data_IF_216958203946
#
_entry.id   IF_216958203946
#
_cell.length_a   1.000
_cell.length_b   1.000
_cell.length_c   1.000
_cell.angle_alpha   90.00
_cell.angle_beta   90.00
_cell.angle_gamma   90.00
#
_symmetry.space_group_name_H-M   'P 1'
#
loop_
_entity.id
_entity.type
_entity.pdbx_description
1 polymer ?
#
# COMPACT_ATOMS: atom_id res chain seq x y z
N UNK A 1 0.53 -13.80 -5.73
CA UNK A 1 0.65 -12.48 -4.83
C UNK A 1 1.33 -11.53 -5.16
N UNK A 2 0.58 -10.41 -4.81
CA UNK A 2 1.11 -9.43 -5.27
C UNK A 2 2.10 -8.59 -3.59
N UNK A 3 2.92 -7.79 -3.62
CA UNK A 3 3.98 -7.08 -2.36
C UNK A 3 3.78 -5.85 -3.02
N UNK A 4 3.18 -4.89 -2.64
CA UNK A 4 3.90 -3.69 -2.42
C UNK A 4 4.58 -3.08 -0.80
N UNK A 5 6.11 -2.53 -1.04
CA UNK A 5 6.73 -2.34 0.00
C UNK A 5 6.58 -0.56 0.64
N UNK A 6 6.73 -0.59 1.82
CA UNK A 6 7.04 0.34 2.02
C UNK A 6 7.82 1.66 1.62
N UNK A 7 8.86 1.28 0.27
CA UNK A 7 9.63 2.74 0.50
C UNK A 7 9.95 2.09 -1.54
N UNK A 8 8.74 1.30 -1.82
CA UNK A 8 8.32 1.67 -3.48
C UNK A 8 9.24 0.10 -4.16
N UNK A 9 10.66 -0.65 -3.35
CA UNK A 9 11.39 -1.24 -3.89
C UNK A 9 11.25 -0.96 -5.51
N UNK A 10 11.49 -0.14 -5.88
CA UNK A 10 11.78 -0.03 -7.23
C UNK A 10 13.37 -0.17 -7.56
N UNK A 11 13.45 -1.24 -8.80
CA UNK A 11 14.71 -1.17 -9.13
C UNK A 11 15.46 -0.09 -10.27
N UNK A 12 16.56 0.62 -9.69
CA UNK A 12 16.52 1.69 -9.58
C UNK A 12 17.45 1.78 -11.04
N UNK A 13 17.91 0.28 -11.73
CA UNK A 13 18.75 -0.04 -13.02
C UNK A 13 17.14 -0.38 -14.22
N UNK A 14 16.24 -0.24 -13.55
CA UNK A 14 15.39 -0.32 -14.77
C UNK A 14 14.49 0.36 -15.21
N UNK A 15 14.04 1.05 -16.05
CA UNK A 15 12.81 1.90 -16.33
C UNK A 15 11.90 1.27 -15.39
N UNK A 16 10.78 2.53 -15.74
CA UNK A 16 9.41 2.35 -14.79
C UNK A 16 8.83 0.95 -15.87
N UNK A 17 8.54 0.88 -17.20
CA UNK A 17 8.07 -0.12 -17.72
C UNK A 17 8.52 -1.32 -17.55
N UNK A 18 10.18 -1.26 -17.74
CA UNK A 18 10.59 -2.12 -16.97
C UNK A 18 10.29 -3.15 -15.57
N UNK A 19 10.03 -1.91 -14.29
CA UNK A 19 9.65 -2.35 -13.52
C UNK A 19 8.40 -2.63 -12.93
N UNK A 20 7.55 -2.76 -14.00
CA UNK A 20 6.06 -3.29 -13.98
C UNK A 20 6.13 -4.51 -14.83
N UNK A 21 7.12 -4.78 -15.88
CA UNK A 21 7.18 -6.33 -16.67
C UNK A 21 8.16 -6.87 -16.02
N UNK A 22 8.82 -6.40 -15.07
CA UNK A 22 9.40 -7.71 -14.22
C UNK A 22 8.81 -9.25 -14.36
N UNK A 23 7.88 -8.90 -13.19
CA UNK A 23 7.44 -10.09 -12.96
C UNK A 23 6.56 -11.11 -14.21
N UNK A 24 6.03 -10.22 -15.35
CA UNK A 24 5.54 -10.70 -16.29
C UNK A 24 6.54 -11.40 -17.38
N UNK A 25 7.66 -11.08 -17.44
CA UNK A 25 8.71 -11.47 -18.16
C UNK A 25 9.39 -12.66 -17.35
N UNK A 26 9.59 -13.23 -15.87
CA UNK A 26 9.70 -13.99 -15.18
C UNK A 26 9.13 -15.07 -14.84
N UNK A 27 8.14 -15.31 -15.20
CA UNK A 27 6.92 -16.34 -14.01
C UNK A 27 5.46 -15.97 -16.03
N UNK A 28 5.80 -15.80 -16.77
CA UNK A 28 4.86 -15.80 -17.99
C UNK A 28 5.66 -16.13 -19.44
N UNK A 29 4.88 -16.82 -20.50
CA UNK A 29 5.73 -17.12 -21.85
C UNK A 29 4.63 -15.94 -22.65
N UNK A 30 4.50 -14.75 -22.09
CA UNK A 30 4.14 -13.67 -23.02
C UNK A 30 5.03 -13.00 -23.97
N UNK A 31 4.30 -12.45 -25.19
CA UNK A 31 4.89 -12.23 -26.32
C UNK A 31 5.69 -10.62 -25.63
N UNK A 32 6.53 -10.18 -25.84
CA UNK A 32 7.17 -8.97 -25.30
C UNK A 32 5.94 -7.61 -26.32
N UNK A 33 5.27 -7.51 -27.04
CA UNK A 33 4.03 -6.88 -26.96
C UNK A 33 2.99 -6.74 -26.36
N UNK A 34 2.35 -7.99 -26.30
CA UNK A 34 1.75 -8.49 -24.67
C UNK A 34 1.93 -7.94 -23.86
N UNK A 35 2.95 -8.06 -23.19
CA UNK A 35 3.57 -7.53 -21.99
C UNK A 35 3.93 -5.87 -21.88
N UNK A 36 4.33 -5.07 -23.02
CA UNK A 36 4.23 -3.73 -23.06
C UNK A 36 2.87 -3.42 -23.25
N UNK A 37 1.53 -3.97 -23.72
CA UNK A 37 0.13 -3.64 -23.46
C UNK A 37 -0.08 -3.57 -22.34
N UNK A 38 -0.12 -4.97 -21.63
CA UNK A 38 -0.27 -5.10 -20.19
C UNK A 38 0.30 -3.53 -18.57
N UNK A 39 1.58 -3.21 -19.35
CA UNK A 39 2.43 -2.63 -19.15
C UNK A 39 1.78 -0.96 -19.09
N UNK A 40 1.47 -0.61 -20.12
CA UNK A 40 0.84 0.58 -20.18
C UNK A 40 -0.78 0.58 -19.74
N UNK A 41 -1.43 -0.57 -19.66
CA UNK A 41 -2.43 -0.93 -18.95
C UNK A 41 -2.42 -0.47 -17.66
N UNK A 42 -1.31 -0.98 -17.10
CA UNK A 42 -1.44 -1.00 -15.29
C UNK A 42 -0.76 0.26 -15.09
N UNK A 43 0.15 1.05 -15.95
CA UNK A 43 0.21 2.89 -15.85
C UNK A 43 -0.49 3.17 -15.76
N UNK A 44 -1.70 3.15 -16.64
CA UNK A 44 -2.62 4.25 -16.85
C UNK A 44 -3.75 4.02 -15.68
N UNK A 45 -3.90 2.65 -14.79
CA UNK A 45 -4.46 2.76 -13.91
C UNK A 45 -4.01 3.45 -13.11
N UNK A 46 -3.08 3.51 -12.40
CA UNK A 46 -2.26 4.05 -11.43
C UNK A 46 -1.91 5.50 -12.05
N UNK A 47 -2.60 6.46 -13.25
CA UNK A 47 -2.17 7.81 -13.47
C UNK A 47 -0.61 7.88 -13.77
N UNK A 48 -0.60 7.37 -14.21
CA UNK A 48 1.08 7.43 -15.21
C UNK A 48 1.22 6.52 -16.58
N UNK A 49 0.29 7.09 -17.29
CA UNK A 49 0.28 6.88 -18.80
C UNK A 49 0.99 7.18 -19.20
N UNK A 50 1.92 7.07 -19.91
CA UNK A 50 3.64 7.49 -21.17
C UNK A 50 4.31 7.50 -20.52
N UNK A 51 4.47 7.53 -18.75
CA UNK A 51 6.04 7.41 -18.22
C UNK A 51 6.50 6.11 -18.24
N UNK A 52 6.55 5.00 -19.47
CA UNK A 52 7.22 3.92 -19.34
C UNK A 52 8.75 3.52 -19.37
N UNK A 53 8.98 4.89 -20.39
CA UNK A 53 10.63 5.05 -20.39
C UNK A 53 11.60 6.09 -19.31
N UNK A 54 10.73 6.42 -18.32
CA UNK A 54 11.90 7.09 -16.96
C UNK A 54 12.11 6.31 -16.26
N UNK A 55 13.14 6.69 -15.71
CA UNK A 55 14.04 5.96 -14.58
C UNK A 55 13.44 6.27 -13.04
N UNK A 56 13.36 5.45 -12.32
CA UNK A 56 12.96 5.94 -11.03
C UNK A 56 13.35 6.83 -10.31
N UNK A 57 15.05 7.39 -10.76
CA UNK A 57 15.28 8.81 -10.14
C UNK A 57 14.54 10.11 -10.84
N UNK A 58 13.75 9.97 -12.02
CA UNK A 58 13.59 10.77 -12.16
C UNK A 58 11.88 11.14 -11.72
N UNK A 59 11.16 10.44 -10.89
CA UNK A 59 10.26 10.38 -10.03
C UNK A 59 9.89 11.03 -9.06
N UNK A 60 8.85 11.61 -8.40
CA UNK A 60 8.50 12.33 -7.03
C UNK A 60 8.35 10.81 -6.08
N UNK A 61 8.10 10.57 -5.31
CA UNK A 61 8.15 9.84 -3.90
C UNK A 61 6.29 8.69 -4.29
N UNK A 62 5.40 9.82 -4.59
CA UNK A 62 4.03 9.62 -5.06
C UNK A 62 4.00 8.56 -6.50
N UNK A 63 4.49 9.03 -7.36
CA UNK A 63 4.65 8.42 -8.28
C UNK A 63 5.52 7.06 -8.40
N UNK A 64 6.99 7.20 -7.66
CA UNK A 64 7.39 5.77 -6.96
C UNK A 64 6.43 4.77 -6.24
N UNK A 65 5.40 5.35 -5.69
CA UNK A 65 4.73 4.42 -4.81
C UNK A 65 3.61 3.93 -5.73
N UNK A 66 3.09 4.68 -7.17
CA UNK A 66 2.02 4.70 -8.00
C UNK A 66 2.78 3.31 -9.00
N UNK A 67 4.06 3.26 -9.19
CA UNK A 67 4.88 2.42 -10.12
C UNK A 67 4.72 1.07 -9.27
N UNK A 68 5.37 1.42 -7.89
CA UNK A 68 5.12 -0.08 -7.38
C UNK A 68 3.79 -0.54 -6.87
N UNK A 69 2.54 0.50 -7.05
CA UNK A 69 1.33 -0.06 -7.30
C UNK A 69 1.32 -1.25 -8.74
N UNK A 70 1.74 -0.06 -10.10
CA UNK A 70 1.20 -1.15 -11.05
C UNK A 70 2.19 -2.57 -11.01
N UNK A 71 3.16 -2.33 -10.93
CA UNK A 71 3.96 -3.76 -10.45
C UNK A 71 3.49 -4.85 -10.05
N UNK A 72 2.92 -4.22 -8.14
CA UNK A 72 2.07 -5.31 -7.68
C UNK A 72 1.04 -6.40 -8.61
N UNK A 73 0.41 -5.64 -9.35
CA UNK A 73 -0.89 -5.89 -9.77
C UNK A 73 -0.55 -6.62 -11.45
N UNK A 74 0.66 -6.38 -11.90
CA UNK A 74 0.76 -7.16 -13.21
C UNK A 74 0.26 -8.32 -13.67
N UNK A 75 0.28 -8.94 -13.15
CA UNK A 75 0.22 -10.66 -12.82
C UNK A 75 -1.14 -10.96 -12.75
N UNK A 76 -2.29 -9.87 -12.60
CA UNK A 76 -3.61 -10.21 -12.01
C UNK A 76 -3.55 -10.90 -10.78
N UNK A 77 -2.92 -10.37 -9.32
CA UNK A 77 -2.20 -11.43 -8.40
C UNK A 77 -4.41 -11.39 -7.77
N UNK A 78 -4.32 -13.00 -7.23
CA UNK A 78 -5.53 -12.77 -6.35
C UNK A 78 -5.81 -12.31 -4.70
N UNK A 79 -4.31 -12.21 -4.27
CA UNK A 79 -3.84 -11.17 -3.22
C UNK A 79 -3.22 -10.09 -3.19
N UNK A 80 -2.95 -9.22 -2.22
CA UNK A 80 -2.16 -8.05 -2.68
C UNK A 80 -1.37 -8.10 -1.36
N UNK A 81 -0.45 -7.94 -0.68
CA UNK A 81 -0.11 -7.50 0.62
C UNK A 81 0.10 -5.50 0.40
N UNK A 82 -0.22 -5.37 1.30
CA UNK A 82 0.66 -3.89 0.92
C UNK A 82 1.27 -3.46 2.73
N UNK A 83 1.99 -2.81 2.85
CA UNK A 83 3.55 -2.26 3.69
C UNK A 83 3.56 -1.17 3.15
N UNK A 84 3.28 -0.15 4.51
CA UNK A 84 3.04 0.96 4.66
C UNK A 84 2.87 1.82 3.11
N UNK A 85 1.29 1.77 2.29
CA UNK A 85 1.75 2.01 1.05
C UNK A 85 1.76 3.52 1.16
N UNK A 86 1.42 4.41 2.15
CA UNK A 86 1.45 6.02 1.73
C UNK A 86 2.33 6.88 2.88
N UNK A 87 2.86 5.85 3.32
CA UNK A 87 3.94 6.44 4.32
C UNK A 87 5.06 7.30 4.23
N UNK A 88 5.10 8.04 4.19
CA UNK A 88 6.19 9.49 3.78
C UNK A 88 5.63 10.55 2.54
N UNK A 89 4.04 10.80 2.62
CA UNK A 89 3.76 11.19 2.05
C UNK A 89 2.72 12.21 2.41
N UNK A 90 2.31 13.13 1.91
CA UNK A 90 1.54 14.51 2.57
C UNK A 90 -0.29 13.54 2.34
N UNK A 91 -1.07 14.77 2.80
CA UNK A 91 -2.27 14.00 2.91
C UNK A 91 -2.87 13.61 2.30
N UNK A 92 -2.47 14.50 1.33
CA UNK A 92 -3.47 14.57 -0.13
C UNK A 92 -2.84 13.41 -1.38
N UNK A 93 -1.39 13.26 -1.51
CA UNK A 93 -1.34 11.86 -1.93
C UNK A 93 -1.60 10.38 -1.40
N UNK A 94 -1.40 10.50 0.25
CA UNK A 94 -1.51 9.51 0.36
C UNK A 94 -3.46 9.30 0.55
N UNK A 95 -4.37 9.99 0.13
CA UNK A 95 -6.07 10.03 -0.29
C UNK A 95 -5.65 9.22 -1.57
N UNK A 96 -4.92 9.36 -2.49
CA UNK A 96 -4.84 9.16 -3.65
C UNK A 96 -4.49 7.63 -4.07
N UNK A 97 -3.04 7.59 -2.68
CA UNK A 97 -2.74 5.66 -3.29
C UNK A 97 -3.97 4.88 -2.46
N UNK A 98 -5.20 5.61 -1.67
CA UNK A 98 -5.84 4.82 -0.81
C UNK A 98 -6.82 4.43 -2.01
N UNK A 99 -7.51 5.56 -2.68
CA UNK A 99 -8.33 5.32 -3.75
C UNK A 99 -7.61 4.52 -4.72
N UNK A 100 -6.68 4.63 -4.95
CA UNK A 100 -6.28 3.42 -6.05
C UNK A 100 -6.09 2.28 -5.69
N UNK A 101 -5.71 1.94 -4.33
CA UNK A 101 -5.74 0.68 -3.35
C UNK A 101 -7.46 0.20 -3.90
N UNK A 102 -8.36 0.85 -3.25
CA UNK A 102 -9.83 0.65 -3.29
C UNK A 102 -10.34 0.27 -4.82
N UNK A 103 -9.85 1.17 -6.15
CA UNK A 103 -10.23 0.70 -6.91
C UNK A 103 -9.44 -0.57 -7.69
N UNK A 104 -8.14 -0.78 -7.52
CA UNK A 104 -7.45 -1.93 -8.05
C UNK A 104 -8.51 -2.79 -7.36
N UNK A 105 -9.00 -3.15 -5.89
CA UNK A 105 -9.37 -4.26 -5.42
C UNK A 105 -10.59 -4.51 -5.97
N UNK A 106 -11.31 -3.68 -6.37
CA UNK A 106 -12.52 -3.57 -7.27
C UNK A 106 -12.40 -4.23 -8.76
N UNK A 107 -11.52 -4.05 -9.07
CA UNK A 107 -11.47 -3.99 -10.60
C UNK A 107 -10.73 -5.74 -10.81
N UNK A 108 -9.89 -5.88 -10.26
CA UNK A 108 -9.28 -7.28 -9.61
C UNK A 108 -10.29 -8.59 -9.39
N UNK A 109 -10.41 -7.75 -8.28
CA UNK A 109 -11.91 -8.63 -7.72
C UNK A 109 -10.61 -9.52 -6.19
N UNK A 110 -9.59 -8.87 -6.23
CA UNK A 110 -8.84 -9.56 -5.39
C UNK A 110 -8.77 -9.46 -3.92
N UNK A 111 -8.25 -10.28 -2.73
CA UNK A 111 -7.83 -9.86 -1.38
C UNK A 111 -7.18 -9.02 -1.13
N UNK A 112 -6.78 -8.20 -0.18
CA UNK A 112 -6.44 -6.91 -0.16
C UNK A 112 -5.96 -7.22 1.27
N UNK A 113 -4.58 -7.11 2.15
CA UNK A 113 -3.93 -7.24 3.33
C UNK A 113 -3.06 -5.76 3.17
N UNK A 114 -3.48 -4.87 4.17
CA UNK A 114 -2.75 -3.73 3.97
C UNK A 114 -2.25 -3.32 5.74
N UNK A 115 -1.06 -3.31 6.06
CA UNK A 115 -0.36 -2.92 7.05
C UNK A 115 -0.24 -1.27 6.65
N UNK A 116 -0.94 -0.70 7.68
CA UNK A 116 -0.29 0.72 8.29
C UNK A 116 -0.74 1.32 9.40
N UNK A 117 -0.48 2.02 10.16
CA UNK A 117 -0.76 3.39 11.20
C UNK A 117 -1.58 4.12 10.68
N UNK A 118 -2.08 4.82 9.57
CA UNK A 118 -2.54 6.06 8.80
C UNK A 118 -4.21 5.40 9.38
N UNK A 119 -4.70 5.79 10.32
CA UNK A 119 -5.94 5.20 10.78
C UNK A 119 -7.07 5.51 9.43
N UNK A 120 -7.09 6.87 9.08
CA UNK A 120 -7.71 7.10 7.78
C UNK A 120 -7.78 6.84 6.35
N UNK A 121 -6.45 6.09 6.10
CA UNK A 121 -5.81 5.44 4.96
C UNK A 121 -6.86 3.73 5.64
N UNK A 122 -6.90 3.61 6.22
CA UNK A 122 -7.82 2.35 7.15
C UNK A 122 -9.00 2.25 7.07
N UNK A 123 -9.51 2.83 7.34
CA UNK A 123 -10.62 3.29 7.31
C UNK A 123 -11.39 3.19 6.12
N UNK A 124 -10.49 3.98 5.16
CA UNK A 124 -11.37 4.21 3.74
C UNK A 124 -10.96 2.72 2.69
N UNK A 125 -10.14 2.35 3.30
CA UNK A 125 -10.15 0.99 2.03
C UNK A 125 -10.54 -0.29 2.65
N UNK A 126 -10.51 -0.21 4.04
CA UNK A 126 -10.88 -1.52 4.65
C UNK A 126 -12.34 -1.98 4.60
N UNK A 127 -12.79 -3.12 4.83
CA UNK A 127 -13.48 -4.12 5.15
C UNK A 127 -13.46 -4.47 6.78
N UNK A 128 -12.41 -4.85 7.02
CA UNK A 128 -12.19 -5.51 8.65
C UNK A 128 -11.22 -4.64 8.66
N UNK A 129 -10.80 -4.44 10.05
CA UNK A 129 -9.72 -3.99 10.84
C UNK A 129 -9.38 -4.78 11.87
N UNK A 130 -7.79 -5.09 11.88
CA UNK A 130 -7.83 -5.77 12.95
C UNK A 130 -6.25 -4.89 14.09
N UNK A 131 -6.43 -4.74 15.35
CA UNK A 131 -5.30 -3.92 15.67
C UNK A 131 -4.55 -5.24 16.49
N UNK A 132 -2.94 -4.97 15.84
CA UNK A 132 -2.25 -5.88 16.59
C UNK A 132 -0.81 -5.01 17.24
N UNK A 133 -0.88 -5.82 18.39
CA UNK A 133 0.04 -4.90 19.47
C UNK A 133 1.03 -6.01 20.44
N UNK A 134 2.00 -5.68 21.14
CA UNK A 134 3.06 -6.85 21.24
C UNK A 134 2.80 -8.10 21.01
N UNK A 135 2.58 -8.56 19.32
CA UNK A 135 2.36 -9.79 18.62
C UNK A 135 0.74 -10.86 18.86
N UNK A 136 -0.11 -9.90 19.67
CA UNK A 136 -1.35 -10.55 19.65
C UNK A 136 -2.51 -9.85 19.12
N UNK A 137 -3.52 -10.08 18.29
CA UNK A 137 -4.89 -9.05 17.81
C UNK A 137 -5.67 -8.65 19.08
N UNK A 138 -5.55 -7.37 19.68
CA UNK A 138 -6.18 -6.71 20.53
C UNK A 138 -8.13 -6.43 20.25
N UNK A 139 -7.99 -6.54 18.68
CA UNK A 139 -9.48 -6.60 18.31
C UNK A 139 -9.60 -6.91 16.84
N UNK A 140 -10.40 -7.50 15.98
CA UNK A 140 -10.85 -7.70 14.85
C UNK A 140 -11.88 -7.41 14.58
N UNK A 141 -12.52 -6.78 13.84
CA UNK A 141 -13.93 -6.27 13.38
C UNK A 141 -13.61 -5.47 12.37
N UNK A 142 -14.99 -5.21 11.92
CA UNK A 142 -15.66 -4.46 10.92
C UNK A 142 -15.20 -2.96 11.17
N UNK A 143 -15.40 -2.15 9.52
CA UNK A 143 -14.63 -1.00 10.33
C UNK A 143 -15.95 -0.03 11.04
N UNK A 144 -17.09 -0.12 11.04
CA UNK A 144 -17.83 0.51 11.84
C UNK A 144 -17.42 -0.01 13.26
N UNK A 145 -17.74 -1.45 13.77
CA UNK A 145 -17.54 -1.97 15.21
C UNK A 145 -16.25 -0.87 15.54
N UNK A 146 -15.02 -1.47 14.83
CA UNK A 146 -14.04 -0.95 15.16
C UNK A 146 -13.65 0.33 15.42
N UNK A 147 -14.36 1.72 14.72
CA UNK A 147 -14.70 3.40 15.06
C UNK A 147 -15.53 3.17 16.28
N UNK A 148 -16.07 2.62 16.58
CA UNK A 148 -16.94 2.63 18.20
C UNK A 148 -16.40 1.75 19.14
N UNK A 149 -15.27 1.29 19.05
CA UNK A 149 -14.89 0.20 19.75
C UNK A 149 -14.65 0.85 21.42
N UNK A 150 -15.10 0.15 22.37
CA UNK A 150 -14.94 0.46 23.95
C UNK A 150 -13.61 0.05 24.27
N UNK A 151 -12.79 -0.74 23.67
CA UNK A 151 -11.28 -0.90 24.24
C UNK A 151 -10.11 0.17 23.91
N UNK A 152 -9.93 0.29 25.07
CA UNK A 152 -9.26 1.66 25.45
C UNK A 152 -7.88 1.58 24.53
N UNK A 153 -7.71 0.52 24.17
CA UNK A 153 -5.78 0.18 22.83
C UNK A 153 -6.58 0.64 21.81
N UNK A 154 -7.85 0.56 21.39
CA UNK A 154 -8.42 1.06 20.00
C UNK A 154 -8.42 2.20 20.11
N UNK A 155 -9.00 2.77 20.95
CA UNK A 155 -9.51 4.04 21.09
C UNK A 155 -8.39 5.25 21.21
N UNK A 156 -7.01 4.75 22.05
CA UNK A 156 -6.24 5.56 22.05
C UNK A 156 -5.17 5.99 20.98
N UNK A 157 -5.26 4.83 19.97
CA UNK A 157 -4.81 4.52 18.66
C UNK A 157 -5.54 4.97 17.53
N UNK A 158 -6.84 5.10 17.45
CA UNK A 158 -7.63 5.60 16.72
C UNK A 158 -7.25 7.21 16.94
N UNK A 159 -7.18 7.61 17.91
CA UNK A 159 -7.08 9.42 18.63
C UNK A 159 -5.40 9.66 18.41
N UNK A 160 -4.45 8.79 18.37
CA UNK A 160 -3.29 9.53 18.74
C UNK A 160 -2.51 9.31 19.79
N UNK A 161 -3.84 8.69 20.92
CA UNK A 161 -3.07 9.57 22.48
C UNK A 161 -1.84 8.54 23.13
N UNK A 162 -1.05 9.07 23.55
CA UNK A 162 -0.04 9.26 23.64
C UNK A 162 -0.35 8.32 25.27
N UNK A 163 -0.03 6.77 25.82
CA UNK A 163 0.53 6.60 26.75
C UNK A 163 0.91 7.62 27.43
N UNK A 164 0.58 7.14 29.27
CA UNK A 164 1.30 7.87 30.14
C UNK A 164 2.25 7.78 30.63
N UNK A 165 3.63 8.39 30.13
CA UNK A 165 4.69 7.70 30.71
C UNK A 165 4.92 7.10 32.44
N UNK A 166 5.43 6.51 32.46
CA UNK A 166 5.83 6.24 34.01
C UNK A 166 6.88 7.09 34.23
N UNK A 167 6.39 7.94 35.19
CA UNK A 167 7.41 8.82 36.18
C UNK A 167 8.81 8.26 36.56
N UNK A 168 8.07 7.07 37.26
CA UNK A 168 9.25 6.08 37.66
C UNK A 168 10.82 5.75 36.77
N UNK A 169 10.20 5.89 35.16
CA UNK A 169 11.23 5.57 34.41
C UNK A 169 12.13 6.88 34.11
N UNK A 170 11.47 8.23 34.26
CA UNK A 170 12.28 9.27 34.33
C UNK A 170 13.47 9.56 35.53
N UNK A 171 13.95 8.43 36.38
CA UNK A 171 14.23 8.97 37.44
C UNK A 171 16.02 8.80 36.84
N UNK A 172 16.83 9.86 37.21
CA UNK A 172 17.49 10.39 37.17
C UNK A 172 18.56 10.97 35.42
N UNK A 173 18.20 12.07 35.05
CA UNK A 173 18.77 12.83 34.28
C UNK A 173 19.30 13.96 35.05
#
# INVERSE_FOLDING_TARGET
MGMVFQYSALFDSMSVGENVAFGLRQHTKLKDDEIKRIVAERLDWVGLKGYESYMPNELSGGMKKRVSLARAIALDPSLILYDEPSSGLDPITSGTISMLIKGMQNRLGCTSIVVTHDMQSAFYVADRIALLDQGHFVEISDTIEFKNSTNKKVQQFIHGEAEPINESAMGDI
#
